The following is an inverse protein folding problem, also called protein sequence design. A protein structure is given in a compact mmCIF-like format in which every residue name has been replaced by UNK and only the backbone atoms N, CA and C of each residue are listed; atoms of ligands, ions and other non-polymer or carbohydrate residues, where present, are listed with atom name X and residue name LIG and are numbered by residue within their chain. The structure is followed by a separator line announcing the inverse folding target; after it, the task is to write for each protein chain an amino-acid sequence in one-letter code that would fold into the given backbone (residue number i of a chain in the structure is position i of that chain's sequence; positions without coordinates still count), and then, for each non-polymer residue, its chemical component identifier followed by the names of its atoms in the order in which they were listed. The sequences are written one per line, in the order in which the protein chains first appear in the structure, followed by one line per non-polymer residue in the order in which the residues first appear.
data_IF_921602960303
#
_entry.id   IF_921602960303
#
_cell.length_a   1.000
_cell.length_b   1.000
_cell.length_c   1.000
_cell.angle_alpha   90.00
_cell.angle_beta   90.00
_cell.angle_gamma   90.00
#
_symmetry.space_group_name_H-M   'P 1'
#
loop_
_entity.id
_entity.type
_entity.pdbx_description
1 polymer ?
#
# COMPACT_ATOMS: atom_id res chain seq x y z
N UNK A 1 -3.66 -41.27 -7.45
CA UNK A 1 -2.26 -41.18 -5.96
C UNK A 1 -3.02 -39.58 -5.67
N UNK A 2 -2.97 -39.74 -4.48
CA UNK A 2 -3.67 -38.66 -3.46
C UNK A 2 -2.33 -37.32 -3.25
N UNK A 3 -2.67 -36.33 -3.28
CA UNK A 3 -2.00 -35.40 -3.04
C UNK A 3 -1.79 -34.69 -1.43
N UNK A 4 -1.01 -34.10 -1.18
CA UNK A 4 -0.59 -33.83 0.41
C UNK A 4 -0.45 -32.37 0.26
N UNK A 5 -0.97 -31.38 0.99
CA UNK A 5 -0.72 -29.92 1.01
C UNK A 5 -0.10 -29.93 2.58
N UNK A 6 1.32 -29.38 2.76
CA UNK A 6 1.78 -28.46 4.38
C UNK A 6 1.50 -26.38 3.77
N UNK A 7 0.76 -26.87 4.82
CA UNK A 7 0.48 -24.54 5.09
C UNK A 7 1.49 -24.41 5.74
N UNK A 8 2.65 -23.43 4.62
CA UNK A 8 3.23 -22.84 5.65
C UNK A 8 3.41 -21.02 5.63
N UNK A 9 3.69 -20.45 7.20
CA UNK A 9 3.37 -19.17 7.57
C UNK A 9 4.63 -18.40 6.62
N UNK A 10 4.19 -17.04 6.30
CA UNK A 10 5.88 -16.51 5.81
C UNK A 10 5.83 -15.18 6.42
N UNK A 11 6.91 -14.61 6.38
CA UNK A 11 7.37 -13.47 7.30
C UNK A 11 7.74 -12.74 6.21
N UNK A 12 7.16 -11.49 5.24
CA UNK A 12 7.92 -10.26 5.02
C UNK A 12 8.47 -9.34 5.20
N UNK A 13 9.52 -8.97 4.83
CA UNK A 13 10.03 -8.18 5.54
C UNK A 13 9.93 -6.79 4.89
N UNK A 14 9.20 -5.38 5.50
CA UNK A 14 9.21 -3.96 4.90
C UNK A 14 9.89 -3.23 5.81
N UNK A 15 10.68 -3.15 4.86
CA UNK A 15 11.68 -1.79 5.36
C UNK A 15 10.45 -0.31 5.35
N UNK A 16 11.45 1.05 5.89
CA UNK A 16 10.48 2.26 5.51
C UNK A 16 10.69 2.89 4.13
N UNK A 17 12.07 2.56 3.68
CA UNK A 17 11.85 2.68 2.55
C UNK A 17 11.03 2.31 1.20
N UNK A 18 10.86 1.14 1.79
CA UNK A 18 9.60 0.08 0.70
C UNK A 18 8.38 0.94 1.26
N UNK A 19 8.20 1.15 2.17
CA UNK A 19 6.98 2.11 2.12
C UNK A 19 6.55 3.76 1.73
N UNK A 20 8.33 4.23 1.55
CA UNK A 20 8.13 5.59 1.35
C UNK A 20 7.92 5.32 -0.30
N UNK A 21 8.89 4.77 -1.15
CA UNK A 21 8.69 3.88 -2.68
C UNK A 21 7.40 3.72 -2.78
N UNK A 22 6.69 2.78 -1.89
CA UNK A 22 5.37 2.73 -2.36
C UNK A 22 4.24 3.95 -1.99
N UNK A 23 4.40 4.59 -1.26
CA UNK A 23 3.71 6.15 -0.93
C UNK A 23 4.06 7.07 -2.50
N UNK A 24 5.08 6.74 -2.43
CA UNK A 24 5.51 7.76 -3.55
C UNK A 24 5.23 7.54 -4.80
N UNK A 25 5.01 6.04 -5.44
CA UNK A 25 3.89 5.73 -6.61
C UNK A 25 2.49 5.84 -6.50
N UNK A 26 1.90 5.65 -5.41
CA UNK A 26 0.39 6.15 -5.51
C UNK A 26 0.09 7.64 -5.54
N UNK A 27 1.19 8.60 -4.80
CA UNK A 27 0.67 9.72 -4.65
C UNK A 27 0.88 10.46 -5.78
N UNK A 28 1.96 9.64 -6.36
CA UNK A 28 2.61 10.70 -7.81
C UNK A 28 1.75 10.12 -9.00
N UNK A 29 0.77 9.02 -8.88
CA UNK A 29 0.04 8.65 -10.26
C UNK A 29 -1.37 7.46 -9.93
N UNK A 30 -0.41 6.72 -8.81
CA UNK A 30 -1.15 5.35 -8.63
C UNK A 30 -3.02 5.45 -8.06
N UNK A 31 -2.95 6.50 -7.06
CA UNK A 31 -4.74 6.85 -6.36
C UNK A 31 -5.10 7.89 -6.97
N UNK A 32 -4.48 8.91 -7.27
CA UNK A 32 -4.75 10.07 -8.89
C UNK A 32 -6.03 10.51 -9.38
N UNK A 33 -6.72 9.19 -9.55
CA UNK A 33 -7.85 8.78 -10.55
C UNK A 33 -9.27 8.79 -9.66
N UNK A 34 -8.73 8.39 -8.35
CA UNK A 34 -9.76 8.57 -7.09
C UNK A 34 -9.77 9.26 -5.97
N UNK A 35 -8.42 9.88 -5.72
CA UNK A 35 -8.05 10.53 -4.47
C UNK A 35 -7.49 11.99 -4.86
N UNK A 36 -8.14 13.02 -5.35
CA UNK A 36 -7.48 14.18 -5.18
C UNK A 36 -6.59 14.97 -4.41
N UNK A 37 -6.40 14.61 -3.52
CA UNK A 37 -5.74 15.08 -2.00
C UNK A 37 -5.19 14.29 -1.12
N UNK A 38 -3.99 14.55 -0.78
CA UNK A 38 -3.50 13.61 0.29
C UNK A 38 -3.06 14.84 1.30
N UNK A 39 -3.53 14.77 2.13
CA UNK A 39 -3.49 15.36 3.39
C UNK A 39 -2.73 15.22 4.78
N UNK A 40 -1.37 16.05 4.94
CA UNK A 40 -0.48 15.26 6.40
C UNK A 40 -1.54 15.53 7.72
N UNK A 41 -1.62 14.86 8.30
CA UNK A 41 -2.19 15.11 9.71
C UNK A 41 -1.18 15.63 10.76
N UNK A 42 -1.64 16.97 11.10
CA UNK A 42 -0.69 17.15 11.87
C UNK A 42 0.81 17.66 11.38
N UNK A 43 2.27 17.60 11.87
CA UNK A 43 3.13 17.76 11.34
C UNK A 43 3.77 16.78 10.16
N UNK A 44 4.09 17.75 9.32
CA UNK A 44 5.36 16.70 8.19
C UNK A 44 6.11 15.70 9.39
N UNK A 45 6.42 14.67 9.32
CA UNK A 45 7.41 13.93 10.21
C UNK A 45 8.66 13.53 9.44
N UNK A 46 8.30 13.80 7.91
CA UNK A 46 9.76 13.71 6.76
C UNK A 46 9.84 14.98 6.02
N UNK A 47 10.06 14.72 4.94
CA UNK A 47 10.06 16.45 4.39
C UNK A 47 8.92 16.03 3.51
N UNK A 48 8.04 15.07 2.66
CA UNK A 48 7.38 15.13 2.09
C UNK A 48 6.29 14.00 2.71
N UNK A 49 4.89 14.26 2.15
CA UNK A 49 3.66 13.76 2.46
C UNK A 49 3.82 12.45 1.85
N UNK A 50 4.57 11.95 0.88
CA UNK A 50 5.12 10.00 1.08
C UNK A 50 6.01 9.66 1.89
N UNK A 51 6.51 10.35 2.88
CA UNK A 51 6.85 9.62 4.10
C UNK A 51 6.45 9.77 5.37
N UNK A 52 5.29 10.40 5.60
CA UNK A 52 4.47 10.26 6.61
C UNK A 52 3.73 8.83 7.21
N UNK A 53 3.84 8.02 6.21
CA UNK A 53 3.15 6.70 6.69
C UNK A 53 4.47 5.92 7.29
N UNK A 54 5.75 5.67 7.04
CA UNK A 54 6.80 5.48 7.19
C UNK A 54 7.29 5.38 8.86
N UNK A 55 6.73 6.98 9.03
CA UNK A 55 7.75 7.64 10.34
C UNK A 55 6.18 7.07 11.27
N UNK A 56 5.19 6.92 11.01
CA UNK A 56 4.00 6.45 12.32
C UNK A 56 2.65 7.30 12.43
N UNK A 57 2.90 8.17 11.09
CA UNK A 57 1.95 8.97 10.83
C UNK A 57 0.88 8.86 10.04
N UNK A 58 -0.35 9.67 9.47
CA UNK A 58 -1.55 9.68 9.27
C UNK A 58 -1.39 10.87 8.02
N UNK A 59 -2.20 10.22 7.17
CA UNK A 59 -2.89 10.89 6.17
C UNK A 59 -4.24 10.60 6.07
N UNK A 60 -4.60 11.61 5.59
CA UNK A 60 -6.33 11.80 5.03
C UNK A 60 -6.03 12.19 3.58
N UNK A 61 -7.08 10.99 3.32
CA UNK A 61 -6.95 10.89 1.55
C UNK A 61 -8.45 11.08 0.81
N UNK A 62 -8.47 11.81 0.46
CA UNK A 62 -10.03 12.83 -0.13
C UNK A 62 -10.38 11.85 -1.39
N UNK A 63 -11.68 11.66 -1.47
CA UNK A 63 -12.15 11.04 -2.36
C UNK A 63 -12.63 11.80 -3.67
N UNK A 64 -12.26 11.87 -4.56
CA UNK A 64 -12.60 12.95 -5.85
C UNK A 64 -13.58 13.18 -6.17
N UNK A 65 -14.93 12.10 -6.29
CA UNK A 65 -16.14 12.49 -6.24
C UNK A 65 -17.26 12.83 -5.49
N UNK A 66 -16.80 11.99 -3.96
CA UNK A 66 -17.74 12.30 -3.02
C UNK A 66 -16.88 13.28 -2.03
N UNK A 67 -17.57 13.68 -0.93
CA UNK A 67 -17.06 14.03 0.11
C UNK A 67 -16.62 13.27 1.18
N UNK A 68 -15.73 11.96 0.98
CA UNK A 68 -15.38 11.05 1.40
C UNK A 68 -13.68 11.56 1.48
N UNK A 69 -13.41 10.88 3.25
CA UNK A 69 -12.28 11.37 3.44
C UNK A 69 -11.79 9.98 4.56
N UNK A 70 -10.58 9.42 4.03
CA UNK A 70 -10.19 7.81 4.48
C UNK A 70 -8.71 8.19 5.26
N UNK A 71 -9.03 7.89 6.20
CA UNK A 71 -7.36 8.00 6.92
C UNK A 71 -6.67 6.92 6.81
N UNK A 72 -5.00 6.87 6.42
CA UNK A 72 -4.37 5.98 6.19
C UNK A 72 -3.82 6.18 7.34
N UNK A 73 -3.09 5.27 7.64
CA UNK A 73 -2.46 4.78 8.71
C UNK A 73 -0.86 3.47 8.94
N UNK A 74 -0.32 3.54 9.25
CA UNK A 74 1.08 2.52 9.31
C UNK A 74 0.50 1.01 9.39
N UNK A 75 -0.54 0.76 10.20
CA UNK A 75 -0.97 -0.50 10.52
C UNK A 75 -2.06 -1.12 9.06
N UNK A 76 -2.98 -0.11 8.90
CA UNK A 76 -3.42 -0.21 7.98
C UNK A 76 -2.90 -0.73 7.07
N UNK A 77 -1.76 0.37 6.36
CA UNK A 77 -0.61 0.16 4.99
C UNK A 77 -0.37 -1.02 4.96
N UNK A 78 0.17 -1.45 6.21
CA UNK A 78 0.85 -3.18 6.55
C UNK A 78 0.32 -3.99 6.58
N UNK A 79 -1.19 -4.21 6.77
CA UNK A 79 -2.15 -4.52 6.72
C UNK A 79 -2.59 -4.87 4.95
N UNK A 80 -2.17 -4.02 4.07
CA UNK A 80 -2.35 -4.06 2.98
C UNK A 80 -1.75 -4.30 2.17
N UNK A 81 0.13 -4.30 2.54
CA UNK A 81 0.92 -5.31 1.87
C UNK A 81 0.56 -6.53 2.26
N UNK A 82 -0.10 -7.37 3.55
CA UNK A 82 -0.66 -8.30 4.08
C UNK A 82 -1.35 -9.12 2.83
N UNK A 83 -2.58 -8.49 2.66
CA UNK A 83 -3.70 -8.99 1.68
C UNK A 83 -3.03 -8.77 0.20
N UNK A 84 -2.55 -8.01 -0.10
CA UNK A 84 -2.32 -8.35 -1.45
C UNK A 84 -1.16 -9.38 -2.05
N UNK A 85 -0.19 -9.69 -0.97
CA UNK A 85 0.20 -10.59 -1.21
C UNK A 85 -0.42 -12.32 -1.18
N UNK A 86 -1.02 -11.98 0.17
CA UNK A 86 -1.85 -13.30 0.22
C UNK A 86 -3.05 -13.49 -0.66
N UNK A 87 -3.49 -12.29 -1.66
CA UNK A 87 -4.43 -12.64 -2.43
C UNK A 87 -3.85 -12.48 -3.92
N UNK A 88 -2.17 -12.64 -3.96
CA UNK A 88 -1.60 -12.82 -5.12
C UNK A 88 -1.62 -11.41 -6.01
N UNK A 89 -1.90 -10.15 -5.44
CA UNK A 89 -2.19 -9.17 -6.88
C UNK A 89 -0.56 -9.21 -7.04
N UNK A 90 -1.03 -8.92 -8.57
CA UNK A 90 0.27 -8.42 -9.12
C UNK A 90 1.35 -9.52 -8.97
N UNK A 91 0.99 -10.63 -8.43
CA UNK A 91 2.53 -11.45 -8.13
C UNK A 91 3.23 -11.54 -9.33
N UNK A 92 2.65 -11.31 -10.44
CA UNK A 92 3.64 -12.01 -11.70
C UNK A 92 4.50 -10.62 -12.34
N UNK A 93 4.62 -9.23 -11.19
CA UNK A 93 5.29 -8.35 -11.50
C UNK A 93 6.60 -8.77 -10.43
N UNK A 94 6.69 -9.68 -9.54
CA UNK A 94 7.73 -10.06 -8.78
C UNK A 94 8.16 -8.66 -7.90
N UNK A 95 7.10 -8.16 -6.82
CA UNK A 95 7.02 -6.88 -5.95
C UNK A 95 7.77 -7.49 -5.26
N UNK A 96 7.08 -8.53 -4.82
CA UNK A 96 7.61 -9.42 -3.35
C UNK A 96 7.88 -10.58 -3.85
N UNK A 97 9.48 -10.81 -3.17
CA UNK A 97 10.68 -12.16 -3.49
C UNK A 97 10.94 -12.86 -2.58
N UNK A 98 10.15 -13.81 -2.13
CA UNK A 98 10.11 -14.55 -0.78
C UNK A 98 10.24 -13.94 -0.04
N UNK A 99 11.24 -13.11 1.44
CA UNK A 99 10.67 -12.99 2.38
C UNK A 99 10.85 -11.13 2.47
N UNK A 100 10.97 -10.61 1.15
CA UNK A 100 11.22 -9.68 1.27
C UNK A 100 10.29 -8.33 0.05
N UNK A 101 10.69 -7.46 -0.40
CA UNK A 101 9.75 -6.53 -1.28
C UNK A 101 11.07 -6.13 -2.05
N UNK A 102 10.37 -5.97 -3.43
CA UNK A 102 11.30 -5.46 -4.61
C UNK A 102 10.31 -4.24 -5.04
N UNK A 103 10.51 -2.56 -4.68
CA UNK A 103 9.86 -1.90 -5.33
C UNK A 103 10.30 -1.21 -6.14
N UNK A 104 11.04 -1.79 -6.91
CA UNK A 104 11.19 -1.63 -7.88
C UNK A 104 10.09 -1.94 -8.83
N UNK A 105 9.39 -3.25 -9.09
CA UNK A 105 8.32 -3.83 -9.20
C UNK A 105 7.15 -3.35 -8.84
N UNK A 106 7.35 -2.52 -8.17
CA UNK A 106 6.06 -1.99 -7.76
C UNK A 106 5.67 -0.27 -8.78
N UNK A 107 4.36 -0.83 -10.05
CA UNK A 107 4.17 0.45 -10.63
C UNK A 107 2.98 0.87 -9.48
N UNK A 108 2.72 2.15 -10.88
CA UNK A 108 1.51 3.30 -10.05
C UNK A 108 -0.11 1.90 -9.58
N UNK A 109 -0.35 0.41 -10.81
CA UNK A 109 -1.04 -0.01 -10.18
C UNK A 109 -1.09 -1.02 -8.88
N UNK A 110 0.71 -1.32 -8.83
CA UNK A 110 0.47 -2.21 -7.52
C UNK A 110 0.44 -1.05 -6.22
N UNK A 111 0.76 0.16 -6.61
CA UNK A 111 0.62 1.16 -5.45
C UNK A 111 -0.74 1.07 -4.73
N UNK A 112 -1.94 1.48 -6.23
CA UNK A 112 -2.93 1.96 -6.03
C UNK A 112 -3.70 0.54 -5.46
N UNK A 113 -3.49 -0.74 -5.73
CA UNK A 113 -4.22 -2.33 -4.76
C UNK A 113 -3.86 -1.63 -3.70
N UNK A 114 -2.82 -1.59 -3.26
CA UNK A 114 -2.47 -1.46 -1.70
C UNK A 114 -3.02 -0.46 -0.86
N UNK A 115 -3.06 0.40 -1.21
CA UNK A 115 -3.81 1.91 -0.56
C UNK A 115 -5.20 1.74 -0.19
N UNK A 116 -5.94 0.80 -1.41
CA UNK A 116 -7.33 0.40 -1.36
C UNK A 116 -6.96 -1.13 -0.63
N UNK A 117 -6.17 -1.75 -0.59
CA UNK A 117 -6.29 -2.49 0.70
C UNK A 117 -6.35 -1.93 1.69
N UNK A 118 -5.68 -1.67 1.95
CA UNK A 118 -5.15 -1.24 3.31
C UNK A 118 -6.35 -0.41 3.99
N UNK A 119 -7.33 0.27 3.00
CA UNK A 119 -8.47 1.41 3.49
C UNK A 119 -9.43 0.78 3.61
N UNK A 120 -10.09 -0.16 2.56
CA UNK A 120 -11.11 -1.13 2.32
C UNK A 120 -11.09 -2.38 2.73
N UNK A 121 -10.22 -3.03 2.68
CA UNK A 121 -9.78 -4.62 2.62
C UNK A 121 -10.31 -4.97 1.52
N UNK A 122 -10.36 -4.19 0.49
CA UNK A 122 -10.77 -4.61 -1.14
C UNK A 122 -10.72 -3.62 -1.79
N UNK A 123 -10.52 -3.99 -3.64
CA UNK A 123 -9.96 -2.76 -4.45
C UNK A 123 -11.73 -2.38 -4.95
N UNK A 124 -12.03 -0.95 -4.53
CA UNK A 124 -13.31 -0.80 -4.97
C UNK A 124 -13.72 0.69 -6.00
N UNK A 125 -12.12 1.12 -6.25
CA UNK A 125 -11.92 1.45 -7.08
C UNK A 125 -11.23 0.87 -9.11
N UNK A 126 -11.54 1.34 -10.25
CA UNK A 126 -11.27 0.82 -10.80
C UNK A 126 -12.05 -0.08 -12.18
#
# INVERSE_FOLDING_TARGET
MNDFFVNIERTVKVTAEDIDDIMCSALEGGINYWCNKAEVVGKYLGEYASEQISRGGTLKLHDSEEDEVYELTLEKFLKGIQLAIQHNYYADYDWCNGNELDTCNVDASVADVIIQLSLFSDVIYG
#
